data_IF_960910305519
#
_entry.id   IF_960910305519
#
_cell.length_a   1.000
_cell.length_b   1.000
_cell.length_c   1.000
_cell.angle_alpha   90.00
_cell.angle_beta   90.00
_cell.angle_gamma   90.00
#
_symmetry.space_group_name_H-M   'P 1'
#
loop_
_entity.id
_entity.type
_entity.pdbx_description
1 polymer ?
#
# COMPACT_ATOMS: atom_id res chain seq x y z
N UNK A 1 -23.19 -26.82 5.82
CA UNK A 1 -22.78 -25.89 4.62
C UNK A 1 -22.24 -24.71 4.39
N UNK A 2 -22.26 -23.87 6.32
CA UNK A 2 -21.68 -22.99 5.99
C UNK A 2 -19.78 -22.87 6.26
N UNK A 3 -19.54 -23.77 6.48
CA UNK A 3 -18.08 -24.20 7.00
C UNK A 3 -17.29 -24.56 5.66
N UNK A 4 -17.99 -24.99 4.41
CA UNK A 4 -17.81 -25.27 2.81
C UNK A 4 -17.89 -24.25 1.89
N UNK A 5 -18.61 -23.39 2.17
CA UNK A 5 -18.90 -21.56 2.21
C UNK A 5 -17.44 -20.82 2.66
N UNK A 6 -17.59 -20.63 3.70
CA UNK A 6 -16.16 -19.75 4.20
C UNK A 6 -15.24 -20.59 3.67
N UNK A 7 -14.82 -21.64 3.26
CA UNK A 7 -13.38 -22.28 2.77
C UNK A 7 -13.23 -22.01 1.62
N UNK A 8 -14.64 -21.75 0.57
CA UNK A 8 -14.60 -21.18 -0.86
C UNK A 8 -13.98 -19.74 -0.69
N UNK A 9 -14.69 -19.23 0.38
CA UNK A 9 -14.38 -17.54 0.47
C UNK A 9 -12.84 -17.20 0.25
N UNK A 10 -12.56 -18.22 1.63
CA UNK A 10 -10.81 -17.95 1.60
C UNK A 10 -9.92 -18.81 0.55
N UNK A 11 -10.56 -19.54 -0.69
CA UNK A 11 -9.84 -19.55 -1.54
C UNK A 11 -9.60 -19.09 -2.60
N UNK A 12 -11.17 -18.54 -2.61
CA UNK A 12 -11.42 -17.05 -3.55
C UNK A 12 -10.54 -15.57 -3.64
N UNK A 13 -10.06 -15.76 -1.89
CA UNK A 13 -8.92 -14.53 -2.14
C UNK A 13 -7.64 -15.27 -2.25
N UNK A 14 -7.08 -15.77 -2.46
CA UNK A 14 -5.90 -16.65 -2.84
C UNK A 14 -5.36 -15.76 -4.27
N UNK A 15 -6.30 -16.38 -5.15
CA UNK A 15 -5.84 -15.60 -6.66
C UNK A 15 -5.87 -13.73 -6.38
N UNK A 16 -6.48 -13.27 -5.87
CA UNK A 16 -6.75 -11.58 -5.56
C UNK A 16 -5.48 -11.02 -4.80
N UNK A 17 -4.94 -11.57 -4.09
CA UNK A 17 -4.39 -11.54 -2.92
C UNK A 17 -2.60 -11.70 -3.92
N UNK A 18 -2.78 -12.94 -4.23
CA UNK A 18 -1.42 -13.52 -4.94
C UNK A 18 -1.51 -12.08 -6.36
N UNK A 19 -2.44 -11.51 -6.91
CA UNK A 19 -2.14 -10.64 -7.78
C UNK A 19 -1.65 -9.31 -7.21
N UNK A 20 -2.46 -9.22 -6.20
CA UNK A 20 -1.96 -7.94 -5.29
C UNK A 20 0.07 -8.08 -5.03
N UNK A 21 0.15 -8.83 -4.23
CA UNK A 21 1.57 -9.20 -3.86
C UNK A 21 2.43 -8.92 -5.48
N UNK A 22 1.90 -9.42 -6.77
CA UNK A 22 2.95 -9.25 -7.66
C UNK A 22 2.50 -7.86 -8.50
N UNK A 23 1.75 -7.13 -7.83
CA UNK A 23 1.91 -6.01 -8.67
C UNK A 23 2.63 -5.03 -7.23
N UNK A 24 2.58 -5.59 -6.23
CA UNK A 24 3.55 -4.54 -5.33
C UNK A 24 4.82 -4.74 -5.58
N UNK A 25 5.16 -5.65 -6.05
CA UNK A 25 6.97 -6.07 -6.40
C UNK A 25 6.68 -5.67 -8.00
N UNK A 26 6.31 -5.76 -8.64
CA UNK A 26 6.00 -4.91 -9.77
C UNK A 26 5.93 -2.90 -9.94
N UNK A 27 5.40 -2.80 -8.85
CA UNK A 27 5.65 -1.02 -8.43
C UNK A 27 6.87 -1.29 -8.11
N UNK A 28 7.63 -1.84 -7.12
CA UNK A 28 8.87 -1.91 -6.64
C UNK A 28 9.92 -1.87 -7.66
N UNK A 29 9.88 -2.03 -8.97
CA UNK A 29 10.47 -2.69 -10.05
C UNK A 29 10.27 -0.64 -10.72
N UNK A 30 9.35 -0.90 -11.25
CA UNK A 30 8.29 0.59 -11.33
C UNK A 30 9.41 1.83 -10.75
N UNK A 31 9.04 1.71 -9.54
CA UNK A 31 9.57 3.05 -8.57
C UNK A 31 11.04 3.30 -9.01
N UNK A 32 11.94 2.29 -9.39
CA UNK A 32 13.04 2.30 -9.30
C UNK A 32 13.81 2.86 -11.20
N UNK A 33 12.93 2.23 -11.96
CA UNK A 33 13.15 2.96 -13.19
C UNK A 33 12.05 4.58 -13.29
N UNK A 34 11.82 4.89 -12.63
CA UNK A 34 11.03 5.93 -12.70
C UNK A 34 9.66 5.95 -13.57
N UNK A 35 9.30 4.96 -13.82
CA UNK A 35 8.18 4.30 -14.94
C UNK A 35 6.82 5.28 -14.82
N UNK A 36 6.76 6.63 -14.67
CA UNK A 36 5.55 6.81 -14.84
C UNK A 36 3.95 6.38 -15.32
N UNK A 37 3.98 6.12 -16.23
CA UNK A 37 3.15 5.54 -17.10
C UNK A 37 2.56 4.43 -16.20
N UNK A 38 3.37 3.32 -16.37
CA UNK A 38 3.56 2.16 -15.52
C UNK A 38 2.66 2.36 -14.13
N UNK A 39 3.40 3.26 -13.54
CA UNK A 39 2.92 3.34 -11.72
C UNK A 39 1.37 3.71 -11.62
N UNK A 40 1.10 4.40 -12.94
CA UNK A 40 -0.68 4.98 -12.78
C UNK A 40 -1.14 3.70 -13.31
N UNK A 41 -1.24 2.90 -14.32
CA UNK A 41 -1.89 1.59 -14.66
C UNK A 41 -1.46 0.57 -13.56
N UNK A 42 -0.28 0.30 -12.70
CA UNK A 42 -0.36 -0.43 -11.52
C UNK A 42 -1.43 0.12 -10.31
N UNK A 43 -1.51 1.46 -10.11
CA UNK A 43 -2.08 1.84 -8.90
C UNK A 43 -3.71 2.05 -9.25
N UNK A 44 -4.08 2.27 -10.67
CA UNK A 44 -5.82 1.66 -10.81
C UNK A 44 -5.85 0.18 -10.53
N UNK A 45 -5.35 -0.85 -11.14
CA UNK A 45 -5.19 -2.16 -10.92
C UNK A 45 -4.80 -2.57 -9.42
N UNK A 46 -4.37 -2.31 -8.61
CA UNK A 46 -4.16 -2.38 -6.95
C UNK A 46 -5.73 -2.10 -6.50
N UNK A 47 -6.45 -0.52 -6.55
CA UNK A 47 -7.51 -0.11 -6.19
C UNK A 47 -8.63 -0.82 -6.39
N UNK A 48 -8.21 -1.67 -7.37
CA UNK A 48 -9.97 -2.78 -8.15
C UNK A 48 -9.14 -3.78 -7.03
N UNK A 49 -8.23 -4.47 -6.74
CA UNK A 49 -7.98 -5.80 -6.21
C UNK A 49 -8.04 -5.27 -4.57
N UNK A 50 -7.69 -4.36 -3.90
CA UNK A 50 -8.38 -3.65 -2.37
C UNK A 50 -9.53 -3.82 -2.41
N UNK A 51 -10.44 -3.37 -3.25
CA UNK A 51 -11.90 -3.40 -2.58
C UNK A 51 -12.37 -4.72 -3.33
N UNK A 52 -11.80 -5.48 -4.15
CA UNK A 52 -12.59 -7.43 -4.51
C UNK A 52 -12.09 -7.50 -2.70
N UNK A 53 -10.94 -7.59 -2.23
CA UNK A 53 -10.35 -8.20 -0.78
C UNK A 53 -11.04 -7.84 0.17
N UNK A 54 -11.79 -6.23 0.28
CA UNK A 54 -12.09 -5.77 1.37
C UNK A 54 -13.92 -6.32 1.04
N UNK A 55 -14.30 -6.81 0.16
CA UNK A 55 -15.70 -7.15 -0.22
C UNK A 55 -15.75 -8.50 0.34
N UNK A 56 -14.66 -9.59 0.43
CA UNK A 56 -14.58 -10.59 0.36
C UNK A 56 -14.41 -10.75 1.49
N UNK A 57 -13.71 -9.71 2.50
CA UNK A 57 -13.38 -9.61 4.16
C UNK A 57 -14.78 -9.22 4.79
N UNK A 58 -15.64 -9.02 4.22
CA UNK A 58 -16.39 -8.42 4.84
C UNK A 58 -17.56 -10.00 4.43
N UNK A 59 -17.96 -10.06 3.43
CA UNK A 59 -18.63 -11.68 3.20
C UNK A 59 -18.12 -12.64 4.29
N UNK A 60 -17.04 -12.85 4.68
CA UNK A 60 -16.18 -13.57 5.57
C UNK A 60 -16.86 -13.27 7.26
N UNK A 61 -16.94 -12.31 7.46
CA UNK A 61 -17.56 -11.74 8.62
C UNK A 61 -18.79 -11.77 9.30
N UNK A 62 -19.26 -11.37 7.82
CA UNK A 62 -21.42 -11.50 8.05
C UNK A 62 -21.58 -13.36 7.74
N UNK A 63 -20.73 -14.35 7.37
CA UNK A 63 -20.81 -15.58 7.76
C UNK A 63 -20.60 -16.23 8.61
N UNK A 64 -19.52 -15.38 9.83
CA UNK A 64 -19.35 -15.74 11.09
C UNK A 64 -20.43 -14.85 12.33
N UNK A 65 -21.00 -13.86 11.70
CA UNK A 65 -21.59 -13.08 12.80
C UNK A 65 -23.12 -13.94 12.31
N UNK A 66 -23.83 -14.69 11.04
CA UNK A 66 -25.00 -15.19 10.79
C UNK A 66 -24.49 -16.11 11.81
N UNK A 67 -23.86 -16.89 12.78
CA UNK A 67 -23.31 -17.68 13.51
C UNK A 67 -23.01 -17.43 14.88
N UNK A 68 -23.72 -16.55 15.02
CA UNK A 68 -23.08 -15.80 16.28
C UNK A 68 -21.87 -16.21 16.97
N UNK A 69 -21.09 -16.44 15.74
CA UNK A 69 -19.53 -16.48 16.15
C UNK A 69 -18.50 -15.04 15.81
N UNK A 70 -18.06 -14.63 17.01
CA UNK A 70 -17.02 -13.57 16.61
C UNK A 70 -16.49 -13.81 15.09
N UNK A 71 -16.16 -12.26 14.85
CA UNK A 71 -15.82 -12.13 13.27
C UNK A 71 -14.38 -11.70 13.35
N UNK A 72 -13.39 -12.46 13.99
CA UNK A 72 -11.97 -12.93 14.34
C UNK A 72 -11.37 -14.34 13.87
N UNK A 73 -10.20 -14.83 14.43
CA UNK A 73 -9.84 -15.90 14.73
C UNK A 73 -10.08 -16.96 15.16
N UNK A 74 -10.62 -16.31 16.62
CA UNK A 74 -11.32 -16.91 17.29
C UNK A 74 -12.34 -17.31 16.79
N UNK A 75 -13.25 -16.89 16.18
CA UNK A 75 -14.97 -16.91 15.94
C UNK A 75 -14.34 -18.23 14.96
N UNK A 76 -12.61 -18.49 13.97
CA UNK A 76 -12.98 -19.27 12.89
C UNK A 76 -12.34 -20.19 13.51
N UNK A 77 -11.76 -20.51 14.73
CA UNK A 77 -11.64 -21.40 15.53
C UNK A 77 -12.47 -22.25 16.01
N UNK A 78 -13.67 -21.53 16.57
CA UNK A 78 -14.96 -22.11 17.03
C UNK A 78 -15.67 -23.15 16.08
N UNK A 79 -15.70 -22.58 15.00
CA UNK A 79 -16.27 -22.93 13.73
C UNK A 79 -15.63 -24.26 13.53
N UNK A 80 -14.44 -24.16 13.06
CA UNK A 80 -13.63 -25.42 12.99
C UNK A 80 -13.69 -26.39 13.94
N UNK A 81 -13.69 -26.41 15.20
CA UNK A 81 -13.76 -27.20 16.20
C UNK A 81 -15.02 -28.26 15.68
N UNK A 82 -16.33 -27.87 15.49
CA UNK A 82 -17.38 -28.39 14.86
C UNK A 82 -17.52 -28.74 13.71
N UNK A 83 -16.51 -28.34 12.56
CA UNK A 83 -16.54 -29.60 11.55
C UNK A 83 -15.69 -30.30 10.74
N UNK A 84 -16.05 -31.04 9.80
CA UNK A 84 -15.24 -32.02 9.54
C UNK A 84 -14.10 -31.77 8.16
N UNK A 85 -14.13 -30.27 8.03
CA UNK A 85 -13.32 -29.41 7.43
C UNK A 85 -12.41 -28.84 8.06
N UNK A 86 -12.99 -28.29 9.41
CA UNK A 86 -11.89 -27.61 10.23
C UNK A 86 -10.65 -27.57 10.15
N UNK A 87 -9.86 -28.15 10.11
CA UNK A 87 -8.31 -28.15 9.94
C UNK A 87 -7.69 -27.51 8.26
N UNK A 88 -8.56 -28.34 7.86
CA UNK A 88 -8.27 -27.19 6.05
C UNK A 88 -8.72 -25.81 5.98
N UNK A 89 -10.11 -25.55 7.12
CA UNK A 89 -10.48 -24.23 7.05
C UNK A 89 -9.31 -23.31 7.85
N UNK A 90 -8.85 -23.80 8.69
CA UNK A 90 -7.66 -23.13 9.82
C UNK A 90 -6.29 -22.65 9.25
N UNK A 91 -5.96 -24.49 8.37
CA UNK A 91 -4.82 -24.00 7.83
C UNK A 91 -4.90 -22.97 6.25
N UNK A 92 -5.78 -23.23 5.92
CA UNK A 92 -5.89 -21.90 4.66
C UNK A 92 -6.31 -20.39 4.74
N UNK A 93 -6.89 -20.37 5.84
CA UNK A 93 -6.82 -19.13 6.73
C UNK A 93 -5.50 -18.80 6.92
N UNK A 94 -4.43 -19.56 7.53
CA UNK A 94 -3.21 -19.48 7.98
C UNK A 94 -2.14 -19.04 6.95
N UNK A 95 -2.67 -19.30 5.87
CA UNK A 95 -1.85 -19.42 4.53
C UNK A 95 -2.30 -18.00 3.68
N UNK A 96 -3.66 -17.98 3.93
CA UNK A 96 -4.20 -16.38 3.17
C UNK A 96 -3.59 -15.41 4.26
N UNK A 97 -3.52 -15.36 5.18
CA UNK A 97 -3.16 -14.51 6.43
C UNK A 97 -1.66 -13.94 6.02
N UNK A 98 -0.75 -14.91 5.66
CA UNK A 98 0.60 -14.93 5.62
C UNK A 98 0.73 -14.29 4.21
N UNK A 99 -0.25 -14.49 3.18
CA UNK A 99 -0.01 -13.88 1.66
C UNK A 99 -0.34 -12.01 2.06
N UNK A 100 -1.43 -11.91 2.81
CA UNK A 100 -1.87 -10.56 3.17
C UNK A 100 -0.51 -9.90 3.69
N UNK A 101 -0.31 -10.58 4.86
CA UNK A 101 1.10 -9.72 5.66
C UNK A 101 2.39 -9.57 4.71
N UNK A 102 2.64 -10.48 3.94
CA UNK A 102 3.45 -10.05 2.35
C UNK A 102 2.99 -9.06 1.48
N UNK A 103 1.99 -8.78 1.36
CA UNK A 103 1.37 -7.73 0.97
C UNK A 103 1.51 -6.51 1.67
N UNK A 104 1.30 -6.37 2.75
CA UNK A 104 1.63 -5.44 3.85
C UNK A 104 3.02 -4.88 3.73
N UNK A 105 3.77 -6.15 3.85
CA UNK A 105 5.54 -5.42 3.96
C UNK A 105 6.06 -4.86 3.04
N UNK A 106 5.41 -5.76 1.10
CA UNK A 106 5.84 -5.30 0.17
C UNK A 106 5.37 -3.44 -0.05
N UNK A 107 4.08 -3.52 0.37
CA UNK A 107 3.32 -1.77 0.37
C UNK A 107 4.13 -0.84 1.34
N UNK A 108 4.31 -1.66 2.32
CA UNK A 108 5.23 -0.19 3.54
C UNK A 108 6.95 -0.48 2.34
N UNK A 109 7.30 -1.13 2.12
CA UNK A 109 8.31 -1.60 1.38
C UNK A 109 8.70 0.19 0.23
N UNK A 110 7.47 -0.16 -0.80
CA UNK A 110 7.36 0.81 -1.48
C UNK A 110 7.02 2.13 -0.88
N UNK A 111 6.43 2.41 0.12
CA UNK A 111 6.46 3.70 0.45
C UNK A 111 7.34 4.21 1.06
N UNK A 112 7.67 3.61 1.72
CA UNK A 112 9.60 3.96 1.81
C UNK A 112 10.09 4.30 1.00
N UNK A 113 10.36 3.75 0.12
CA UNK A 113 11.27 4.05 -1.23
C UNK A 113 10.29 5.67 -1.96
N UNK A 114 8.95 5.31 -2.34
CA UNK A 114 8.18 6.95 -2.40
C UNK A 114 8.98 7.91 -1.93
N UNK A 115 8.58 8.31 -0.41
CA UNK A 115 9.31 9.24 0.35
C UNK A 115 10.88 9.66 0.08
N UNK A 116 11.83 8.48 0.05
CA UNK A 116 12.73 9.16 0.13
C UNK A 116 13.50 9.39 -1.59
N UNK A 117 12.82 9.18 -2.46
CA UNK A 117 12.71 9.44 -3.83
C UNK A 117 12.15 11.35 -4.02
N UNK A 118 10.81 11.49 -3.10
CA UNK A 118 10.71 12.64 -2.74
C UNK A 118 11.39 13.86 -2.21
N UNK A 119 12.20 13.15 -1.06
CA UNK A 119 13.10 13.98 -0.65
C UNK A 119 14.38 14.30 -1.36
N UNK A 120 14.84 13.16 -2.46
CA UNK A 120 15.66 13.49 -3.32
C UNK A 120 15.11 14.64 -4.57
N UNK A 121 14.12 14.03 -4.85
CA UNK A 121 13.47 15.00 -5.83
C UNK A 121 13.48 16.57 -5.45
N UNK A 122 12.95 17.10 -4.28
CA UNK A 122 12.87 18.26 -3.34
C UNK A 122 13.94 18.67 -3.90
N UNK A 123 15.36 18.20 -2.96
CA UNK A 123 16.57 18.19 -2.87
C UNK A 123 16.90 19.34 -4.54
N UNK A 124 17.10 18.27 -5.44
CA UNK A 124 17.52 18.14 -6.51
C UNK A 124 16.72 19.78 -6.78
N UNK A 125 15.43 20.08 -6.90
CA UNK A 125 14.64 20.84 -7.21
C UNK A 125 15.20 22.27 -6.48
N UNK A 126 15.26 22.12 -5.54
CA UNK A 126 16.11 23.21 -4.37
C UNK A 126 17.54 23.45 -4.71
N UNK A 127 17.89 22.94 -5.02
CA UNK A 127 19.72 22.88 -6.53
C UNK A 127 19.16 23.97 -7.27
N UNK A 128 18.15 23.49 -8.53
CA UNK A 128 17.97 23.99 -9.24
C UNK A 128 17.58 25.23 -9.43
N UNK A 129 16.92 25.83 -8.59
CA UNK A 129 16.25 26.46 -8.05
C UNK A 129 16.86 27.42 -7.31
N UNK A 130 18.25 27.60 -7.54
CA UNK A 130 19.45 28.40 -6.93
C UNK A 130 19.15 28.58 -5.36
N UNK A 131 19.12 27.65 -4.63
CA UNK A 131 19.24 27.75 -2.97
C UNK A 131 18.85 28.98 -2.66
N UNK A 132 18.72 29.11 -1.11
CA UNK A 132 18.97 30.16 -0.45
C UNK A 132 20.11 31.06 -0.92
N UNK A 133 19.80 32.16 -1.64
CA UNK A 133 20.60 33.31 -2.16
C UNK A 133 22.08 33.37 -1.34
N UNK A 134 23.43 33.37 -1.58
CA UNK A 134 23.95 33.72 -0.35
C UNK A 134 23.90 35.62 -0.34
N UNK A 135 24.25 35.42 0.89
CA UNK A 135 24.33 36.86 1.44
C UNK A 135 25.39 37.94 0.84
N UNK A 136 25.33 38.46 -0.20
CA UNK A 136 26.31 39.43 -1.05
C UNK A 136 26.80 40.25 0.45
N UNK A 137 28.58 40.13 0.53
CA UNK A 137 29.18 40.99 1.17
C UNK A 137 28.59 42.29 1.07
N UNK A 138 28.45 43.71 1.58
CA UNK A 138 28.11 44.62 1.20
C UNK A 138 29.99 45.75 1.68
N UNK A 139 30.04 46.42 0.95
CA UNK A 139 31.38 46.87 0.88
C UNK A 139 32.13 47.26 2.23
N UNK A 140 31.39 47.09 3.18
CA UNK A 140 31.83 47.19 4.90
C UNK A 140 32.08 45.73 5.53
N UNK A 141 31.95 44.86 4.42
CA UNK A 141 31.85 43.46 5.26
C UNK A 141 30.62 42.68 5.71
N UNK A 142 29.25 43.56 5.48
CA UNK A 142 28.30 42.84 5.74
C UNK A 142 27.40 42.03 5.37
N UNK A 143 27.06 41.49 5.80
CA UNK A 143 25.56 40.08 4.78
C UNK A 143 24.32 41.17 4.48
N UNK A 144 24.81 41.40 3.19
CA UNK A 144 23.09 41.98 2.82
C UNK A 144 22.74 41.11 1.83
N UNK A 145 21.33 41.05 2.62
CA UNK A 145 20.21 40.29 1.79
C UNK A 145 19.80 40.69 0.89
N UNK A 146 19.71 39.87 -0.56
CA UNK A 146 19.49 40.01 -1.90
C UNK A 146 18.14 40.11 -1.77
N UNK A 147 17.37 41.44 -2.03
CA UNK A 147 16.24 41.51 -2.53
C UNK A 147 15.52 40.65 -3.98
N UNK A 148 14.41 39.79 -3.75
CA UNK A 148 13.95 38.85 -4.55
C UNK A 148 13.71 39.23 -5.76
N UNK A 149 13.53 39.35 -6.52
CA UNK A 149 12.92 39.92 -8.21
C UNK A 149 11.53 39.28 -8.14
N UNK A 150 10.69 39.66 -7.83
CA UNK A 150 9.28 39.09 -7.83
C UNK A 150 9.00 39.12 -9.38
N UNK A 151 8.17 37.95 -9.63
CA UNK A 151 7.95 37.11 -11.04
C UNK A 151 7.01 37.83 -11.55
N UNK A 152 7.35 37.98 -12.70
CA UNK A 152 6.62 38.62 -14.39
C UNK A 152 5.67 37.99 -14.29
N UNK A 153 4.62 37.52 -13.67
CA UNK A 153 2.91 37.48 -14.19
C UNK A 153 2.15 38.02 -13.79
N UNK A 154 2.22 39.66 -14.34
CA UNK A 154 1.02 40.50 -14.52
C UNK A 154 1.42 41.23 -15.91
N UNK A 155 0.60 40.45 -17.19
CA UNK A 155 0.74 41.44 -18.18
C UNK A 155 -0.01 41.23 -19.17
#
# INVERSE_FOLDING_TARGET
MHDTNLLQLITDDFAPAQQLLDLLQQESLALHGRDMPLLEAILARKQGLIILLEQHGRRRSEVLASLNLPTDRSGLEQLAAHSGIGQELLAQSDVLNQLLEDCQVANERNGRSILVQQASTAHQLRILNGGESPTLYDARGSTAMLVKPRPLSQA
#
